data_IF_827462021004
#
_entry.id   IF_827462021004
#
_cell.length_a   1.000
_cell.length_b   1.000
_cell.length_c   1.000
_cell.angle_alpha   90.00
_cell.angle_beta   90.00
_cell.angle_gamma   90.00
#
_symmetry.space_group_name_H-M   'P 1'
#
loop_
_entity.id
_entity.type
_entity.pdbx_description
1 polymer ?
#
# COMPACT_ATOMS: atom_id res chain seq x y z
N UNK A 1 70.39 -34.11 1.74
CA UNK A 1 70.05 -32.62 1.85
C UNK A 1 69.18 -32.44 1.02
N UNK A 2 68.17 -31.64 1.75
CA UNK A 2 66.85 -32.14 1.71
C UNK A 2 66.20 -31.08 0.13
N UNK A 3 65.80 -32.29 -0.63
CA UNK A 3 64.84 -31.11 -1.78
C UNK A 3 64.02 -30.08 -1.84
N UNK A 4 63.66 -29.32 -2.88
CA UNK A 4 62.90 -27.80 -2.81
C UNK A 4 62.18 -27.87 -3.89
N UNK A 5 60.68 -29.00 -3.74
CA UNK A 5 59.25 -28.41 -5.03
C UNK A 5 59.05 -27.32 -4.91
N UNK A 6 59.09 -26.66 -5.83
CA UNK A 6 58.25 -25.12 -6.15
C UNK A 6 57.11 -25.44 -6.41
N UNK A 7 56.13 -25.15 -5.64
CA UNK A 7 54.69 -25.32 -5.85
C UNK A 7 54.70 -24.08 -6.74
N UNK A 8 53.92 -24.41 -7.73
CA UNK A 8 53.19 -23.50 -8.85
C UNK A 8 51.60 -23.77 -8.08
N UNK A 9 50.87 -22.45 -7.87
CA UNK A 9 49.83 -22.60 -7.71
C UNK A 9 49.25 -21.89 -8.47
N UNK A 10 48.46 -22.31 -9.46
CA UNK A 10 47.92 -21.71 -10.71
C UNK A 10 46.40 -21.33 -9.80
N UNK A 11 46.24 -20.01 -9.86
CA UNK A 11 44.97 -19.13 -9.60
C UNK A 11 43.79 -19.35 -10.22
N UNK A 12 43.19 -19.51 -9.84
CA UNK A 12 41.65 -20.31 -10.45
C UNK A 12 40.62 -18.70 -9.82
N UNK A 13 40.54 -18.48 -11.46
CA UNK A 13 40.19 -16.96 -11.07
C UNK A 13 38.38 -17.66 -11.40
N UNK A 14 37.82 -17.66 -10.50
CA UNK A 14 36.38 -18.00 -10.10
C UNK A 14 35.21 -16.87 -10.50
N UNK A 15 35.26 -16.92 -11.82
CA UNK A 15 34.10 -16.15 -12.49
C UNK A 15 32.72 -15.70 -12.12
N UNK A 16 32.76 -15.86 -10.85
CA UNK A 16 31.44 -15.33 -9.87
C UNK A 16 29.99 -14.60 -10.86
N UNK A 17 29.53 -15.21 -12.14
CA UNK A 17 28.80 -14.48 -12.68
C UNK A 17 27.49 -13.89 -11.95
N UNK A 18 27.14 -13.45 -11.20
CA UNK A 18 26.31 -12.52 -10.25
C UNK A 18 25.09 -12.54 -11.15
N UNK A 19 23.62 -13.26 -11.02
CA UNK A 19 22.85 -13.43 -11.56
C UNK A 19 21.76 -12.45 -10.70
N UNK A 20 22.60 -11.44 -11.06
CA UNK A 20 21.52 -10.27 -10.00
C UNK A 20 20.76 -10.11 -11.16
N UNK A 21 19.32 -10.71 -10.29
CA UNK A 21 17.55 -9.55 -10.77
C UNK A 21 17.46 -8.74 -11.02
N UNK A 22 16.94 -8.30 -12.78
CA UNK A 22 17.15 -7.01 -12.87
C UNK A 22 16.33 -6.05 -11.83
N UNK A 23 16.65 -5.13 -10.90
CA UNK A 23 16.00 -4.38 -10.13
C UNK A 23 15.23 -3.36 -11.17
N UNK A 24 13.85 -3.90 -11.71
CA UNK A 24 13.08 -2.84 -13.22
C UNK A 24 12.57 -2.16 -11.76
N UNK A 25 12.85 -0.79 -11.77
CA UNK A 25 12.33 -0.08 -11.15
C UNK A 25 10.70 0.19 -11.85
N UNK A 26 9.86 0.57 -11.16
CA UNK A 26 8.45 0.27 -10.93
C UNK A 26 8.22 2.01 -12.01
N UNK A 27 7.22 1.58 -13.22
CA UNK A 27 6.69 2.35 -13.42
C UNK A 27 5.77 3.55 -13.00
N UNK A 28 5.92 4.78 -13.36
CA UNK A 28 5.31 6.24 -13.18
C UNK A 28 3.45 4.81 -12.66
N UNK A 29 2.67 4.43 -13.83
CA UNK A 29 1.29 4.03 -13.68
C UNK A 29 1.63 2.45 -12.65
N UNK A 30 2.44 1.93 -12.28
CA UNK A 30 2.58 1.08 -11.16
C UNK A 30 2.60 2.07 -10.27
N UNK A 31 3.42 3.53 -9.70
CA UNK A 31 3.57 3.78 -8.53
C UNK A 31 1.80 4.29 -8.37
N UNK A 32 1.00 5.37 -8.96
CA UNK A 32 0.06 5.34 -9.58
C UNK A 32 -0.99 4.35 -8.98
N UNK A 33 -1.14 3.31 -9.54
CA UNK A 33 -1.80 1.76 -8.68
C UNK A 33 -1.46 1.57 -7.34
N UNK A 34 -0.03 1.83 -6.68
CA UNK A 34 -0.20 1.43 -5.81
C UNK A 34 -0.81 2.57 -4.52
N UNK A 35 -0.94 4.04 -5.28
CA UNK A 35 -2.09 4.88 -4.50
C UNK A 35 -3.58 4.58 -4.49
N UNK A 36 -4.03 4.36 -5.35
CA UNK A 36 -5.53 3.75 -5.39
C UNK A 36 -5.91 2.01 -4.58
N UNK A 37 -4.36 1.77 -4.26
CA UNK A 37 -4.51 0.61 -4.05
C UNK A 37 -4.66 0.88 -2.66
N UNK A 38 -3.66 1.68 -1.89
CA UNK A 38 -3.62 2.12 -0.79
C UNK A 38 -5.34 2.83 0.20
N UNK A 39 -5.30 3.60 -0.59
CA UNK A 39 -6.75 4.12 -0.78
C UNK A 39 -7.61 3.40 -0.32
N UNK A 40 -7.97 2.18 -1.16
CA UNK A 40 -8.99 0.92 -1.12
C UNK A 40 -8.80 0.12 -0.08
N UNK A 41 -7.21 -0.40 0.11
CA UNK A 41 -6.72 -1.30 1.41
C UNK A 41 -7.32 -0.30 2.72
N UNK A 42 -7.26 1.15 2.93
CA UNK A 42 -7.93 1.87 4.10
C UNK A 42 -9.44 1.93 4.13
N UNK A 43 -9.93 2.05 3.46
CA UNK A 43 -11.48 2.17 3.26
C UNK A 43 -11.85 0.82 3.58
N UNK A 44 -11.58 -0.69 2.87
CA UNK A 44 -11.94 -1.85 3.33
C UNK A 44 -10.93 -2.17 4.85
N UNK A 45 -9.89 -1.67 5.35
CA UNK A 45 -9.51 -1.61 6.93
C UNK A 45 -10.62 -1.23 7.46
N UNK A 46 -11.14 0.22 7.56
CA UNK A 46 -11.79 0.69 8.06
C UNK A 46 -13.29 -0.35 8.41
N UNK A 47 -13.58 -0.55 7.14
CA UNK A 47 -14.99 -1.51 6.97
C UNK A 47 -14.59 -3.09 7.75
N UNK A 48 -13.76 -3.24 7.60
CA UNK A 48 -13.35 -4.96 9.01
C UNK A 48 -13.20 -4.49 9.92
N UNK A 49 -12.77 -3.31 10.48
CA UNK A 49 -13.11 -3.05 11.94
C UNK A 49 -14.29 -2.94 12.72
N UNK A 50 -15.37 -1.94 11.75
CA UNK A 50 -16.58 -1.79 12.14
C UNK A 50 -17.10 -2.59 11.96
N UNK A 51 -16.71 -4.22 11.05
CA UNK A 51 -17.47 -5.44 10.68
C UNK A 51 -17.15 -6.37 11.81
N UNK A 52 -16.27 -5.44 13.33
CA UNK A 52 -15.38 -7.06 13.83
C UNK A 52 -14.41 -7.84 12.80
N UNK A 53 -14.12 -7.57 11.67
CA UNK A 53 -13.33 -8.86 11.23
C UNK A 53 -11.83 -8.08 11.21
N UNK A 54 -11.51 -8.16 12.78
CA UNK A 54 -9.99 -7.97 13.17
C UNK A 54 -8.69 -8.46 12.53
N UNK A 55 -8.80 -9.00 12.01
CA UNK A 55 -8.18 -10.46 10.67
C UNK A 55 -7.68 -9.43 9.91
N UNK A 56 -8.93 -9.29 9.22
CA UNK A 56 -8.67 -8.28 7.39
C UNK A 56 -8.45 -6.65 7.96
N UNK A 57 -8.54 -6.31 9.08
CA UNK A 57 -8.46 -5.27 9.44
C UNK A 57 -7.28 -4.70 9.27
N UNK A 58 -6.34 -5.50 10.47
CA UNK A 58 -5.09 -5.65 10.14
C UNK A 58 -4.20 -6.09 9.45
N UNK A 59 -4.76 -7.15 8.28
CA UNK A 59 -3.88 -6.97 6.76
C UNK A 59 -4.19 -6.13 5.90
N UNK A 60 -4.85 -5.63 5.49
CA UNK A 60 -5.34 -4.51 4.88
C UNK A 60 -4.79 -3.14 5.23
N UNK A 61 -4.76 -2.79 6.57
CA UNK A 61 -4.29 -2.03 7.21
C UNK A 61 -2.67 -2.01 6.92
N UNK A 62 -1.75 -2.76 7.10
CA UNK A 62 -0.44 -3.07 6.57
C UNK A 62 -0.17 -3.19 5.20
N UNK A 63 -0.89 -3.75 4.46
CA UNK A 63 -1.22 -3.52 2.89
C UNK A 63 -1.02 -2.14 2.68
N UNK A 64 -1.78 -1.62 2.83
CA UNK A 64 -1.75 -0.25 2.60
C UNK A 64 -0.79 0.63 3.16
N UNK A 65 -0.44 0.36 4.27
CA UNK A 65 0.29 1.40 4.68
C UNK A 65 2.24 1.19 4.02
N UNK A 66 2.23 -0.35 3.61
CA UNK A 66 3.12 -0.39 2.76
C UNK A 66 3.59 -0.13 1.17
N UNK A 67 1.95 -0.02 0.46
CA UNK A 67 2.12 0.35 -0.52
C UNK A 67 2.02 1.89 -0.67
N UNK A 68 1.27 2.62 0.29
CA UNK A 68 0.70 3.81 0.15
C UNK A 68 2.48 4.35 0.80
N UNK A 69 3.06 4.40 1.59
CA UNK A 69 4.23 4.64 2.07
C UNK A 69 5.25 4.94 0.69
N UNK A 70 5.13 3.75 -0.39
CA UNK A 70 5.81 3.51 -1.41
C UNK A 70 5.99 4.44 -2.31
N UNK A 71 4.34 4.60 -2.65
CA UNK A 71 3.67 5.94 -3.58
C UNK A 71 3.63 7.06 -3.01
N UNK A 72 3.35 7.57 -1.74
CA UNK A 72 3.76 8.90 -1.04
C UNK A 72 5.31 8.87 -1.07
N UNK A 73 6.26 8.67 -1.42
CA UNK A 73 7.41 8.27 -1.38
C UNK A 73 8.32 8.47 -2.83
N UNK A 74 7.16 8.29 -3.98
CA UNK A 74 7.30 7.86 -5.24
C UNK A 74 6.94 9.40 -5.79
N UNK A 75 5.94 9.98 -5.29
CA UNK A 75 5.47 10.69 -5.45
C UNK A 75 6.51 12.70 -5.24
N UNK A 76 7.01 12.54 -4.04
CA UNK A 76 8.20 13.64 -3.46
C UNK A 76 9.43 12.62 -4.41
N UNK A 77 9.46 12.03 -4.66
CA UNK A 77 10.91 11.99 -5.34
C UNK A 77 10.50 12.30 -7.48
N UNK A 78 9.33 12.56 -7.92
CA UNK A 78 8.85 12.92 -8.77
C UNK A 78 8.95 11.97 -9.77
N UNK A 79 8.79 11.21 -9.31
CA UNK A 79 8.86 9.44 -10.14
C UNK A 79 7.41 9.07 -10.88
N UNK A 80 6.35 9.54 -10.40
CA UNK A 80 4.73 9.79 -10.90
C UNK A 80 4.43 10.86 -11.51
N UNK A 81 4.19 10.40 -12.79
CA UNK A 81 3.94 11.54 -13.74
C UNK A 81 2.61 12.21 -13.42
N UNK A 82 2.04 13.61 -13.88
CA UNK A 82 1.27 14.19 -13.45
C UNK A 82 -0.32 13.32 -13.75
N UNK A 83 -0.05 12.65 -15.23
CA UNK A 83 -0.99 12.37 -16.17
C UNK A 83 -1.90 11.07 -15.24
N UNK A 84 -0.69 10.35 -15.02
CA UNK A 84 -0.78 8.60 -13.91
C UNK A 84 -1.56 9.25 -13.05
N UNK A 85 -0.94 9.75 -12.44
CA UNK A 85 -1.63 10.49 -10.77
C UNK A 85 -3.30 11.11 -11.34
N UNK A 86 -3.80 11.53 -12.06
CA UNK A 86 -4.67 12.30 -12.51
C UNK A 86 -5.75 11.51 -12.84
N UNK A 87 -4.94 10.32 -13.49
CA UNK A 87 -5.83 9.11 -14.10
C UNK A 87 -6.18 7.94 -13.14
N UNK A 88 -5.13 7.59 -12.26
CA UNK A 88 -4.87 5.90 -11.18
C UNK A 88 -5.47 6.59 -10.13
N UNK A 89 -5.28 8.11 -9.61
CA UNK A 89 -5.37 7.83 -7.98
C UNK A 89 -6.70 8.55 -7.67
N UNK A 90 -7.61 8.35 -6.66
CA UNK A 90 -8.22 8.87 -6.62
C UNK A 90 -8.25 9.99 -5.82
N UNK A 91 -9.33 11.45 -6.21
CA UNK A 91 -8.80 12.37 -5.85
C UNK A 91 -9.29 13.02 -4.16
N UNK A 92 -9.54 12.19 -3.36
CA UNK A 92 -9.51 12.53 -1.97
C UNK A 92 -8.05 12.00 -1.33
N UNK A 93 -7.16 10.76 -1.94
CA UNK A 93 -6.01 10.94 -1.93
C UNK A 93 -5.16 12.16 -2.04
N UNK A 94 -5.20 12.24 -3.17
CA UNK A 94 -4.58 13.70 -3.97
C UNK A 94 -4.70 14.82 -3.36
N UNK A 95 -5.48 15.49 -2.91
CA UNK A 95 -6.37 15.88 -1.48
C UNK A 95 -5.22 16.02 -0.39
N UNK A 96 -4.76 15.26 -0.24
CA UNK A 96 -4.17 14.86 1.12
C UNK A 96 -2.68 14.39 1.34
N UNK A 97 -2.26 14.67 -0.28
CA UNK A 97 -0.37 14.32 0.14
C UNK A 97 0.31 15.35 0.53
N UNK A 98 -0.43 16.10 1.59
CA UNK A 98 0.60 17.37 1.81
C UNK A 98 0.95 17.08 3.67
N UNK A 99 2.24 17.52 3.82
CA UNK A 99 3.03 17.04 5.22
C UNK A 99 4.43 16.87 5.15
N UNK A 100 5.03 17.03 6.43
CA UNK A 100 6.36 16.94 6.84
C UNK A 100 7.00 15.62 6.39
N UNK A 101 6.36 14.97 6.73
CA UNK A 101 6.57 13.57 6.36
C UNK A 101 5.80 12.50 5.65
N UNK A 102 6.62 11.18 5.15
CA UNK A 102 5.70 10.23 4.24
C UNK A 102 5.21 9.55 5.54
N UNK A 103 4.91 9.53 6.68
CA UNK A 103 4.24 9.13 7.48
C UNK A 103 2.78 9.40 8.04
N UNK A 104 3.25 10.81 8.00
CA UNK A 104 1.90 11.83 8.43
C UNK A 104 1.58 11.75 7.71
N UNK A 105 1.88 11.93 6.09
CA UNK A 105 1.12 12.43 5.11
C UNK A 105 0.10 10.87 4.48
N UNK A 106 0.63 9.48 5.17
CA UNK A 106 -0.04 8.28 5.48
C UNK A 106 -0.96 8.70 6.21
N UNK A 107 -0.87 9.12 7.41
CA UNK A 107 -1.66 8.95 8.17
C UNK A 107 -3.16 9.79 8.13
N UNK A 108 -3.00 10.84 7.40
CA UNK A 108 -4.04 11.91 6.63
C UNK A 108 -4.28 11.20 5.52
N UNK A 109 -3.96 10.48 4.97
CA UNK A 109 -4.61 9.80 3.84
C UNK A 109 -5.41 8.47 4.25
N UNK A 110 -4.90 8.11 5.63
CA UNK A 110 -6.01 6.81 5.99
C UNK A 110 -7.00 7.32 6.75
N UNK A 111 -6.92 8.61 7.18
CA UNK A 111 -8.11 9.28 8.28
C UNK A 111 -9.14 9.62 6.96
N UNK A 112 -8.73 10.23 5.83
CA UNK A 112 -9.77 10.98 5.05
C UNK A 112 -10.06 9.21 3.94
N UNK A 113 -9.53 8.42 4.25
CA UNK A 113 -9.97 7.26 3.53
C UNK A 113 -10.89 6.22 4.39
N UNK A 114 -10.77 6.24 5.88
CA UNK A 114 -11.90 6.11 7.18
C UNK A 114 -12.93 6.63 6.98
N UNK A 115 -13.05 7.92 6.76
CA UNK A 115 -14.27 9.11 6.95
C UNK A 115 -14.98 8.70 5.19
N UNK A 116 -14.28 8.36 4.31
CA UNK A 116 -14.81 8.20 3.08
C UNK A 116 -15.31 6.75 3.23
N UNK A 117 -15.13 5.78 3.61
CA UNK A 117 -15.68 4.39 4.14
C UNK A 117 -17.01 4.80 4.89
N UNK A 118 -16.75 5.08 6.05
CA UNK A 118 -17.64 5.05 7.16
C UNK A 118 -19.25 6.12 7.39
N UNK A 119 -18.65 7.09 6.73
CA UNK A 119 -19.80 8.31 6.37
C UNK A 119 -20.81 7.42 6.27
N UNK A 120 -21.73 6.88 4.94
CA UNK A 120 -22.69 5.72 5.16
C UNK A 120 -22.92 5.21 6.26
N UNK A 121 -22.05 4.62 6.48
CA UNK A 121 -22.22 3.55 7.52
C UNK A 121 -22.89 4.46 8.99
N UNK A 122 -22.30 5.24 9.72
CA UNK A 122 -22.43 5.72 11.05
C UNK A 122 -23.88 6.91 10.13
N UNK A 123 -23.92 7.20 8.85
CA UNK A 123 -25.55 7.99 8.80
C UNK A 123 -26.18 7.18 7.77
N UNK A 124 -27.50 7.28 8.09
CA UNK A 124 -28.25 6.95 6.93
C UNK A 124 -29.44 7.54 6.72
N UNK A 125 -30.14 8.31 5.92
CA UNK A 125 -31.04 9.32 5.72
C UNK A 125 -30.94 10.58 6.45
N UNK A 126 -30.01 11.24 6.95
CA UNK A 126 -29.71 12.24 7.84
C UNK A 126 -29.78 11.54 9.52
N UNK A 127 -29.76 10.40 9.94
CA UNK A 127 -29.80 9.88 11.38
C UNK A 127 -28.98 9.27 11.21
N UNK A 128 -28.21 9.17 12.66
CA UNK A 128 -27.37 8.22 13.37
C UNK A 128 -27.64 6.73 13.77
N UNK A 129 -26.99 5.88 12.69
CA UNK A 129 -27.46 4.60 12.73
C UNK A 129 -26.88 3.72 14.18
N UNK A 130 -27.59 2.46 14.21
CA UNK A 130 -27.34 1.98 15.65
C UNK A 130 -26.06 1.26 15.19
N UNK A 131 -25.45 0.35 16.62
CA UNK A 131 -23.87 -0.30 16.36
C UNK A 131 -24.48 -1.35 15.62
N UNK A 132 -25.44 -1.65 15.95
CA UNK A 132 -26.00 -3.21 15.04
C UNK A 132 -25.86 -2.95 13.62
N UNK A 133 -26.91 -1.49 13.50
CA UNK A 133 -27.03 -1.20 11.88
C UNK A 133 -25.62 -0.89 10.92
N UNK A 134 -24.49 -0.49 11.74
CA UNK A 134 -23.28 0.00 11.35
C UNK A 134 -22.74 -1.13 10.90
N UNK A 135 -22.42 -1.95 11.94
CA UNK A 135 -21.84 -3.67 11.44
C UNK A 135 -22.38 -3.67 10.40
N UNK A 136 -23.60 -4.10 10.40
CA UNK A 136 -24.62 -4.97 9.29
C UNK A 136 -24.06 -4.23 7.76
N UNK A 137 -23.99 -3.34 7.82
CA UNK A 137 -23.82 -1.87 6.87
C UNK A 137 -21.96 -2.05 6.12
N UNK A 138 -20.86 -2.13 7.19
CA UNK A 138 -20.28 -2.24 7.38
C UNK A 138 -19.64 -3.82 6.39
N UNK A 139 -20.29 -4.48 6.85
CA UNK A 139 -19.79 -6.08 6.03
C UNK A 139 -20.50 -6.27 4.50
N UNK A 140 -21.81 -5.62 4.43
CA UNK A 140 -21.86 -5.59 2.94
C UNK A 140 -21.03 -4.40 2.23
N UNK A 141 -20.65 -3.40 2.30
CA UNK A 141 -19.52 -2.72 1.75
C UNK A 141 -18.66 -3.36 1.68
N UNK A 142 -18.07 -3.94 2.55
CA UNK A 142 -16.75 -5.08 2.57
C UNK A 142 -16.87 -5.94 1.65
N UNK A 143 -17.72 -6.18 1.66
CA UNK A 143 -17.99 -7.71 0.49
C UNK A 143 -18.27 -7.43 -0.89
N UNK A 144 -19.21 -6.43 -0.86
CA UNK A 144 -19.02 -5.28 -2.29
C UNK A 144 -18.12 -4.72 -3.05
N UNK A 145 -16.67 -4.43 -2.23
CA UNK A 145 -16.21 -3.59 -2.76
C UNK A 145 -14.88 -4.75 -2.55
N UNK A 146 -15.10 -6.37 -3.04
CA UNK A 146 -14.20 -7.24 -3.25
C UNK A 146 -12.85 -6.75 -2.54
N UNK A 147 -13.09 -6.16 -0.84
CA UNK A 147 -12.01 -6.26 -0.36
C UNK A 147 -11.31 -7.43 0.37
N UNK A 148 -11.77 -8.36 0.01
CA UNK A 148 -11.18 -9.68 0.28
C UNK A 148 -10.05 -10.21 -0.66
N UNK A 149 -9.88 -9.57 -1.89
CA UNK A 149 -8.98 -9.60 -3.24
C UNK A 149 -7.96 -8.85 -3.16
N UNK A 150 -7.91 -7.52 -1.89
CA UNK A 150 -6.93 -6.59 -1.96
C UNK A 150 -5.47 -6.95 -1.18
N UNK A 151 -4.57 -6.96 -2.11
CA UNK A 151 -3.37 -7.31 -1.38
C UNK A 151 -2.86 -8.68 -1.31
N UNK A 152 -3.55 -9.80 -2.50
CA UNK A 152 -3.54 -11.02 -2.21
C UNK A 152 -2.54 -11.81 -3.59
#
# INVERSE_FOLDING_TARGET
>A
MHTTRTKVFLLGILLVLVTGKPIFAESSSEYAAMGKAAWSAFECSALAEKSKNTQEQERLFKYGYVVGLKFINAVQSEKVKREDLSNGVPIGMLLLLQGPTPDFILGRVFEGALDSALNDVYNTGGSFNSDETQESIAKNKFWNQNCQLIGK
#
